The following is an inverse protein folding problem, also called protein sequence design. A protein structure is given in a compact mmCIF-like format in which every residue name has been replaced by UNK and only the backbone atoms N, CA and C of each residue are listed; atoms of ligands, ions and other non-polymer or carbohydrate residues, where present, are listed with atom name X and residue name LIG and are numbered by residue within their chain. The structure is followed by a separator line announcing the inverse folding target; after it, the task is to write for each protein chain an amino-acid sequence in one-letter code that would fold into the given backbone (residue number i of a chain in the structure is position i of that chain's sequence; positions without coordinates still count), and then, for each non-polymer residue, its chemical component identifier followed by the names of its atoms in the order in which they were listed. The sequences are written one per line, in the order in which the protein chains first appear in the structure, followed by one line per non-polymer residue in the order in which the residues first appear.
data_IF_718349327645
#
_entry.id   IF_718349327645
#
_cell.length_a   1.000
_cell.length_b   1.000
_cell.length_c   1.000
_cell.angle_alpha   90.00
_cell.angle_beta   90.00
_cell.angle_gamma   90.00
#
_symmetry.space_group_name_H-M   'P 1'
#
loop_
_entity.id
_entity.type
_entity.pdbx_description
1 polymer ?
#
# COMPACT_ATOMS: atom_id res chain seq x y z
N UNK A 1 47.88 42.30 7.29
CA UNK A 1 47.53 41.32 6.83
C UNK A 1 46.35 41.91 5.56
N UNK A 2 46.83 41.38 4.76
CA UNK A 2 45.88 41.60 3.73
C UNK A 2 44.88 41.46 3.53
N UNK A 3 43.41 42.28 3.53
CA UNK A 3 41.96 41.79 3.49
C UNK A 3 41.60 40.98 2.25
N UNK A 4 42.44 40.85 1.64
CA UNK A 4 42.39 39.69 0.27
C UNK A 4 42.17 38.35 0.82
N UNK A 5 43.55 37.94 1.89
CA UNK A 5 43.74 36.90 2.31
C UNK A 5 42.39 36.51 2.95
N UNK A 6 41.67 37.49 4.01
CA UNK A 6 40.87 37.11 4.73
C UNK A 6 39.28 36.73 3.96
N UNK A 7 39.26 37.08 2.56
CA UNK A 7 38.01 36.99 2.29
C UNK A 7 38.08 35.23 1.17
N UNK A 8 39.81 35.48 0.51
CA UNK A 8 39.51 33.84 0.28
C UNK A 8 39.76 32.74 1.11
N UNK A 9 40.35 33.01 2.72
CA UNK A 9 39.45 32.10 3.39
C UNK A 9 38.30 31.99 4.08
N UNK A 10 37.36 33.45 4.02
CA UNK A 10 36.16 32.81 4.05
C UNK A 10 34.96 32.29 2.61
N UNK A 11 35.76 32.18 1.30
CA UNK A 11 35.26 31.96 0.50
C UNK A 11 36.08 30.62 0.29
N UNK A 12 36.90 30.21 0.95
CA UNK A 12 37.16 28.52 0.92
C UNK A 12 36.34 27.74 1.76
N UNK A 13 35.98 28.74 2.95
CA UNK A 13 35.23 27.73 3.89
C UNK A 13 34.08 27.95 3.44
N UNK A 14 33.41 28.63 2.70
CA UNK A 14 31.90 28.68 2.60
C UNK A 14 31.77 27.79 0.51
N UNK A 15 33.11 27.74 0.11
CA UNK A 15 33.16 26.43 -1.09
C UNK A 15 32.89 24.70 0.13
N UNK A 16 33.80 24.92 0.88
CA UNK A 16 33.81 23.49 1.67
C UNK A 16 32.34 23.53 2.01
N UNK A 17 31.99 24.31 2.84
CA UNK A 17 30.65 24.08 3.13
C UNK A 17 29.37 23.87 1.92
N UNK A 18 29.43 23.97 0.50
CA UNK A 18 29.27 23.44 -0.33
C UNK A 18 28.88 22.83 -0.97
N UNK A 19 30.40 22.22 -1.05
CA UNK A 19 30.63 20.71 -1.39
C UNK A 19 30.30 19.79 -0.75
N UNK A 20 30.10 20.08 0.92
CA UNK A 20 29.80 18.90 1.80
C UNK A 20 28.26 18.77 1.73
N UNK A 21 27.47 20.14 1.12
CA UNK A 21 25.69 20.11 0.97
C UNK A 21 25.59 19.27 -0.37
N UNK A 22 26.52 19.50 -1.13
CA UNK A 22 26.20 19.16 -2.49
C UNK A 22 26.05 17.06 -2.53
N UNK A 23 27.52 16.85 -1.70
CA UNK A 23 27.93 15.49 -1.42
C UNK A 23 26.82 14.78 -0.98
N UNK A 24 26.04 15.63 0.27
CA UNK A 24 24.64 15.13 0.97
C UNK A 24 23.75 14.90 0.07
N UNK A 25 23.76 16.26 -0.64
CA UNK A 25 22.35 15.80 -1.72
C UNK A 25 22.56 15.02 -2.55
N UNK A 26 23.79 14.47 -3.14
CA UNK A 26 23.82 13.50 -3.71
C UNK A 26 23.64 12.16 -3.76
N UNK A 27 24.38 11.75 -1.93
CA UNK A 27 23.88 10.83 -1.21
C UNK A 27 22.26 10.57 -1.12
N UNK A 28 21.66 11.62 -0.69
CA UNK A 28 20.07 11.58 -0.39
C UNK A 28 19.38 11.31 -1.99
N UNK A 29 19.87 11.82 -2.76
CA UNK A 29 18.90 11.25 -4.31
C UNK A 29 19.28 9.64 -4.72
N UNK A 30 21.02 9.57 -4.45
CA UNK A 30 21.58 8.26 -4.75
C UNK A 30 20.10 7.36 -3.53
N UNK A 31 20.11 7.04 -2.33
CA UNK A 31 19.04 6.71 -1.53
C UNK A 31 17.68 6.87 -1.74
N UNK A 32 17.08 8.20 -2.21
CA UNK A 32 15.54 8.31 -2.71
C UNK A 32 15.57 7.11 -4.38
N UNK A 33 16.68 7.25 -4.90
CA UNK A 33 16.49 6.47 -6.44
C UNK A 33 16.47 4.59 -5.67
N UNK A 34 17.20 4.17 -4.96
CA UNK A 34 17.47 3.41 -4.13
C UNK A 34 16.24 2.46 -3.60
N UNK A 35 15.44 3.64 -2.80
CA UNK A 35 14.10 3.28 -2.15
C UNK A 35 12.97 3.51 -3.45
N UNK A 36 13.01 4.21 -4.28
CA UNK A 36 11.68 4.02 -5.55
C UNK A 36 12.01 2.47 -6.41
N UNK A 37 13.29 2.36 -6.40
CA UNK A 37 13.40 1.03 -7.21
C UNK A 37 12.55 -0.15 -6.39
N UNK A 38 12.92 0.06 -5.18
CA UNK A 38 12.73 -0.86 -3.97
C UNK A 38 11.10 -1.10 -3.85
N UNK A 39 9.86 0.19 -3.72
CA UNK A 39 9.25 0.27 -3.93
C UNK A 39 8.58 0.49 -4.93
N UNK A 40 8.93 0.60 -6.08
CA UNK A 40 8.33 -0.39 -7.64
C UNK A 40 8.16 -1.68 -7.39
N UNK A 41 9.30 -2.39 -7.35
CA UNK A 41 9.17 -3.53 -7.04
C UNK A 41 8.33 -4.02 -6.33
N UNK A 42 8.18 -3.88 -4.94
CA UNK A 42 7.09 -4.10 -3.55
C UNK A 42 5.82 -3.48 -4.49
N UNK A 43 5.12 -2.35 -5.02
CA UNK A 43 3.95 -1.98 -5.64
C UNK A 43 3.79 -3.00 -7.09
N UNK A 44 4.65 -3.48 -7.68
CA UNK A 44 4.54 -4.97 -8.49
C UNK A 44 3.76 -5.86 -8.33
N UNK A 45 4.54 -6.75 -6.92
CA UNK A 45 3.62 -7.70 -6.04
C UNK A 45 2.77 -7.67 -5.43
N UNK A 46 2.38 -6.29 -5.13
CA UNK A 46 1.15 -6.12 -4.66
C UNK A 46 -0.06 -6.18 -5.66
N UNK A 47 0.11 -5.47 -6.84
CA UNK A 47 -0.85 -5.16 -8.15
C UNK A 47 -0.74 -7.12 -8.38
N UNK A 48 -0.06 -8.02 -8.83
CA UNK A 48 -0.44 -9.36 -9.32
C UNK A 48 -0.91 -10.20 -7.99
N UNK A 49 -0.89 -9.58 -6.61
CA UNK A 49 -1.81 -10.43 -5.62
C UNK A 49 -3.36 -9.95 -5.72
N UNK A 50 -3.45 -8.72 -6.05
CA UNK A 50 -4.81 -8.07 -6.17
C UNK A 50 -5.62 -8.39 -7.26
N UNK A 51 -4.46 -8.70 -7.92
CA UNK A 51 -5.56 -9.34 -9.51
C UNK A 51 -5.44 -10.71 -8.99
N UNK A 52 -5.13 -11.26 -8.58
CA UNK A 52 -5.13 -12.93 -8.18
C UNK A 52 -5.99 -12.96 -7.35
N UNK A 53 -6.29 -12.29 -6.76
CA UNK A 53 -7.50 -12.13 -5.51
C UNK A 53 -8.77 -11.95 -6.29
N UNK A 54 -8.58 -10.65 -7.12
CA UNK A 54 -9.86 -10.54 -8.02
C UNK A 54 -10.48 -11.43 -8.80
N UNK A 55 -9.24 -12.38 -9.45
CA UNK A 55 -9.90 -13.64 -9.98
C UNK A 55 -10.10 -15.12 -9.13
N UNK A 56 -9.54 -15.02 -8.13
CA UNK A 56 -9.82 -15.78 -6.96
C UNK A 56 -11.59 -15.71 -6.58
N UNK A 57 -11.92 -14.34 -6.54
CA UNK A 57 -13.28 -14.15 -5.88
C UNK A 57 -14.16 -14.21 -6.83
N UNK A 58 -13.43 -13.78 -8.37
CA UNK A 58 -14.69 -14.12 -9.37
C UNK A 58 -15.17 -15.71 -9.74
N UNK A 59 -14.30 -16.17 -9.80
CA UNK A 59 -14.22 -17.88 -9.67
C UNK A 59 -15.05 -18.04 -8.80
N UNK A 60 -14.72 -17.96 -7.52
CA UNK A 60 -15.45 -18.70 -6.19
C UNK A 60 -16.72 -17.83 -6.45
N UNK A 61 -17.25 -16.32 -6.64
CA UNK A 61 -18.27 -16.11 -6.43
C UNK A 61 -19.23 -16.34 -8.17
N UNK A 62 -18.66 -17.25 -9.18
CA UNK A 62 -19.21 -17.82 -10.23
C UNK A 62 -19.86 -19.36 -9.96
N UNK A 63 -18.40 -19.96 -9.33
CA UNK A 63 -18.81 -21.54 -8.10
C UNK A 63 -20.10 -21.29 -7.35
N UNK A 64 -19.89 -20.24 -6.60
CA UNK A 64 -21.35 -20.08 -5.43
C UNK A 64 -22.41 -19.89 -6.07
N UNK A 65 -22.42 -19.21 -7.42
CA UNK A 65 -23.61 -18.61 -8.00
C UNK A 65 -24.41 -20.50 -8.62
N UNK A 66 -23.37 -20.75 -9.46
CA UNK A 66 -23.78 -21.92 -9.77
C UNK A 66 -24.16 -23.43 -8.79
N UNK A 67 -22.97 -23.31 -7.99
CA UNK A 67 -23.95 -24.23 -6.28
C UNK A 67 -25.57 -23.66 -6.20
N UNK A 68 -25.65 -22.31 -6.12
CA UNK A 68 -27.19 -21.87 -5.73
C UNK A 68 -28.04 -21.87 -6.65
N UNK A 69 -27.73 -22.19 -8.07
CA UNK A 69 -28.16 -22.59 -8.84
C UNK A 69 -28.90 -24.15 -9.14
N UNK A 70 -27.86 -24.77 -8.61
CA UNK A 70 -28.11 -25.95 -9.19
C UNK A 70 -28.68 -26.61 -7.64
N UNK A 71 -28.64 -26.24 -6.52
CA UNK A 71 -29.26 -26.92 -4.82
C UNK A 71 -30.00 -26.21 -4.57
N UNK A 72 -31.36 -25.32 -5.17
CA UNK A 72 -32.01 -24.76 -4.80
C UNK A 72 -32.39 -24.92 -3.23
N UNK A 73 -32.91 -26.16 -3.05
CA UNK A 73 -32.94 -26.68 -1.76
C UNK A 73 -31.74 -26.52 -0.39
N UNK A 74 -30.61 -26.42 -1.01
CA UNK A 74 -30.02 -26.09 0.23
C UNK A 74 -29.71 -24.55 0.43
N UNK A 75 -29.31 -23.97 -0.41
CA UNK A 75 -29.53 -22.78 -0.92
C UNK A 75 -30.62 -22.05 -0.05
N UNK A 76 -32.05 -22.60 0.26
CA UNK A 76 -33.07 -21.79 0.59
C UNK A 76 -33.09 -21.76 1.86
N UNK A 77 -32.35 -23.40 2.39
CA UNK A 77 -32.38 -23.75 4.04
C UNK A 77 -31.06 -22.50 4.58
N UNK A 78 -30.10 -22.78 3.76
CA UNK A 78 -29.23 -21.86 4.12
C UNK A 78 -29.23 -20.06 4.12
N UNK A 79 -29.72 -19.78 3.38
CA UNK A 79 -30.58 -18.31 3.39
C UNK A 79 -30.99 -18.07 4.54
N UNK A 80 -32.31 -19.06 4.43
CA UNK A 80 -33.21 -18.69 5.66
C UNK A 80 -32.70 -18.72 7.46
N UNK A 81 -31.49 -19.59 7.42
CA UNK A 81 -30.86 -19.91 8.59
C UNK A 81 -29.99 -18.66 9.11
N UNK A 82 -29.53 -17.96 7.99
CA UNK A 82 -28.53 -16.27 7.96
C UNK A 82 -29.67 -15.43 7.94
N UNK A 83 -30.82 -15.43 7.08
CA UNK A 83 -31.68 -14.08 7.75
C UNK A 83 -32.04 -14.31 9.42
N UNK A 84 -33.03 -15.57 9.85
CA UNK A 84 -33.27 -15.66 11.11
C UNK A 84 -32.02 -14.87 11.92
N UNK A 85 -30.39 -15.01 12.06
CA UNK A 85 -29.19 -15.10 12.46
C UNK A 85 -29.27 -13.77 12.66
N UNK A 86 -29.20 -12.76 11.59
CA UNK A 86 -29.21 -11.40 10.95
C UNK A 86 -30.34 -10.84 11.95
N UNK A 87 -31.93 -11.40 12.11
CA UNK A 87 -32.70 -10.50 12.39
C UNK A 87 -32.49 -10.58 14.04
N UNK A 88 -32.39 -12.03 14.52
CA UNK A 88 -31.66 -11.94 16.00
C UNK A 88 -30.61 -10.89 16.65
N UNK A 89 -29.31 -10.81 15.65
CA UNK A 89 -28.38 -10.05 15.96
C UNK A 89 -28.43 -8.61 15.67
N UNK A 90 -29.27 -8.26 14.82
CA UNK A 90 -29.95 -7.02 14.60
C UNK A 90 -30.62 -6.22 15.64
N UNK A 91 -31.63 -7.16 16.31
CA UNK A 91 -32.66 -7.30 17.35
C UNK A 91 -31.99 -7.16 18.78
N UNK A 92 -30.69 -8.16 18.90
CA UNK A 92 -30.24 -7.56 20.34
C UNK A 92 -29.36 -6.78 20.24
N UNK A 93 -28.67 -6.22 19.16
CA UNK A 93 -28.14 -5.27 18.81
C UNK A 93 -28.46 -3.65 19.46
N UNK A 94 -30.06 -3.45 18.76
CA UNK A 94 -30.99 -2.48 19.02
C UNK A 94 -31.58 -2.48 20.30
N UNK A 95 -31.92 -3.61 21.23
CA UNK A 95 -32.51 -3.37 22.15
C UNK A 95 -31.49 -3.37 23.20
N UNK A 96 -30.04 -3.84 23.10
CA UNK A 96 -28.59 -3.53 23.96
C UNK A 96 -28.05 -2.72 23.43
#
# INVERSE_FOLDING_TARGET
MSRASQIEQENDSQFHLLANKVSAFKNIANDINSYAQEDNNNLGSINDQLSTLGENIKSTASRLGHVMRANPKITRMVGVGFAIFLVIYYSLKYLF
#
